data_IF_653023277108
#
_entry.id   IF_653023277108
#
_cell.length_a   1.000
_cell.length_b   1.000
_cell.length_c   1.000
_cell.angle_alpha   90.00
_cell.angle_beta   90.00
_cell.angle_gamma   90.00
#
_symmetry.space_group_name_H-M   'P 1'
#
loop_
_entity.id
_entity.type
_entity.pdbx_description
1 polymer ?
#
# COMPACT_ATOMS: atom_id res chain seq x y z
N UNK A 1 -3.56 -2.27 -32.54
CA UNK A 1 -2.00 -1.61 -32.63
C UNK A 1 -1.89 -0.08 -33.89
N UNK A 2 -3.02 -0.59 -34.62
CA UNK A 2 -2.95 0.72 -35.71
C UNK A 2 -3.86 1.92 -35.80
N UNK A 3 -4.86 1.75 -34.24
CA UNK A 3 -5.25 3.38 -34.06
C UNK A 3 -4.16 4.04 -33.38
N UNK A 4 -3.63 3.55 -32.67
CA UNK A 4 -2.66 4.51 -32.12
C UNK A 4 -1.59 4.86 -32.82
N UNK A 5 -1.40 4.56 -33.90
CA UNK A 5 -0.60 5.11 -34.83
C UNK A 5 -0.97 6.40 -35.52
N UNK A 6 -2.34 6.31 -35.60
CA UNK A 6 -3.43 7.19 -36.64
C UNK A 6 -3.52 8.42 -35.61
N UNK A 7 -3.66 8.26 -34.10
CA UNK A 7 -3.89 9.50 -33.20
C UNK A 7 -2.45 10.21 -32.39
N UNK A 8 -1.46 9.64 -32.92
CA UNK A 8 -0.52 10.06 -32.89
C UNK A 8 0.69 11.39 -33.44
N UNK A 9 -0.14 10.95 -35.36
CA UNK A 9 0.02 12.09 -36.07
C UNK A 9 -0.55 13.13 -35.58
N UNK A 10 -1.43 13.38 -35.16
CA UNK A 10 -2.36 14.94 -34.34
C UNK A 10 -0.65 15.72 -33.35
N UNK A 11 -0.95 17.25 -33.33
CA UNK A 11 0.42 17.43 -32.71
C UNK A 11 -0.05 17.19 -31.14
N UNK A 12 -1.16 17.34 -30.59
CA UNK A 12 -1.52 17.01 -29.58
C UNK A 12 -1.59 16.05 -28.88
N UNK A 13 -2.57 15.27 -29.09
CA UNK A 13 -2.74 13.57 -28.84
C UNK A 13 -1.21 13.05 -28.85
N UNK A 14 -0.28 13.53 -29.67
CA UNK A 14 0.82 12.69 -30.12
C UNK A 14 1.60 13.20 -28.69
N UNK A 15 2.16 13.94 -28.36
CA UNK A 15 2.22 14.06 -26.76
C UNK A 15 1.63 13.69 -25.53
N UNK A 16 0.72 13.62 -25.31
CA UNK A 16 0.36 12.51 -24.01
C UNK A 16 0.51 10.67 -24.40
N UNK A 17 0.77 10.41 -26.15
CA UNK A 17 1.17 9.06 -26.15
C UNK A 17 1.93 8.54 -25.64
N UNK A 18 3.34 9.76 -26.16
CA UNK A 18 4.84 9.47 -26.22
C UNK A 18 5.24 9.66 -24.49
N UNK A 19 4.34 11.15 -23.91
CA UNK A 19 4.46 10.76 -22.53
C UNK A 19 3.70 9.54 -21.55
N UNK A 20 2.81 9.33 -22.06
CA UNK A 20 2.26 7.59 -21.32
C UNK A 20 3.17 6.50 -21.74
N UNK A 21 3.86 6.83 -23.16
CA UNK A 21 4.77 5.39 -23.00
C UNK A 21 6.20 6.26 -22.49
N UNK A 22 6.71 6.96 -22.02
CA UNK A 22 7.89 7.21 -21.24
C UNK A 22 7.67 6.96 -19.70
N UNK A 23 6.25 7.27 -19.17
CA UNK A 23 5.68 6.77 -18.18
C UNK A 23 5.49 5.77 -17.63
N UNK A 24 5.52 4.70 -18.68
CA UNK A 24 4.61 3.58 -18.72
C UNK A 24 5.83 2.47 -17.54
N UNK A 25 6.60 2.34 -16.88
CA UNK A 25 7.46 1.85 -15.98
C UNK A 25 7.41 2.11 -14.64
N UNK A 26 6.80 3.69 -14.86
CA UNK A 26 6.94 4.12 -13.45
C UNK A 26 5.12 3.61 -12.90
N UNK A 27 4.35 3.35 -13.79
CA UNK A 27 2.81 3.36 -14.09
C UNK A 27 2.75 2.16 -13.37
N UNK A 28 3.10 1.17 -14.12
CA UNK A 28 3.30 -0.33 -13.53
C UNK A 28 3.28 -0.46 -11.86
N UNK A 29 4.74 -0.04 -11.97
CA UNK A 29 5.19 -0.39 -10.61
C UNK A 29 4.31 0.78 -9.34
N UNK A 30 3.50 1.98 -9.56
CA UNK A 30 1.97 1.94 -9.22
C UNK A 30 0.98 0.92 -9.05
N UNK A 31 0.98 0.68 -10.50
CA UNK A 31 -0.32 -0.58 -10.68
C UNK A 31 -0.26 -1.22 -9.98
N UNK A 32 1.31 -2.10 -9.93
CA UNK A 32 1.57 -3.35 -8.87
C UNK A 32 1.09 -3.05 -7.34
N UNK A 33 1.51 -1.87 -6.78
CA UNK A 33 1.34 -1.43 -5.46
C UNK A 33 -0.80 -1.37 -5.10
N UNK A 34 -1.37 -0.55 -6.49
CA UNK A 34 -2.53 -1.17 -6.31
C UNK A 34 -3.34 -1.81 -6.47
N UNK A 35 -2.67 -2.96 -7.20
CA UNK A 35 -3.17 -4.19 -7.35
C UNK A 35 -3.57 -5.22 -5.59
N UNK A 36 -2.24 -4.69 -5.02
CA UNK A 36 -1.81 -5.60 -3.67
C UNK A 36 -2.98 -4.73 -2.81
N UNK A 37 -3.20 -3.66 -2.57
CA UNK A 37 -3.84 -2.93 -1.89
C UNK A 37 -5.33 -3.18 -2.16
N UNK A 38 -6.08 -3.68 -3.27
CA UNK A 38 -7.21 -3.61 -3.89
C UNK A 38 -7.24 -5.11 -3.40
N UNK A 39 -6.45 -6.27 -3.49
CA UNK A 39 -6.95 -7.45 -2.67
C UNK A 39 -6.88 -7.47 -1.80
N UNK A 40 -6.38 -6.70 -0.59
CA UNK A 40 -5.64 -6.92 0.40
C UNK A 40 -7.75 -6.39 0.51
N UNK A 41 -7.99 -5.39 0.46
CA UNK A 41 -9.16 -4.96 0.73
C UNK A 41 -10.21 -5.73 0.42
N UNK A 42 -10.20 -6.82 -0.97
CA UNK A 42 -11.01 -7.57 -1.10
C UNK A 42 -10.93 -8.98 -0.44
N UNK A 43 -10.63 -9.13 -0.08
CA UNK A 43 -10.53 -10.21 0.91
C UNK A 43 -10.88 -9.36 1.95
N UNK A 44 -10.13 -8.73 3.29
CA UNK A 44 -11.05 -8.33 3.92
C UNK A 44 -12.36 -7.80 4.09
N UNK A 45 -12.69 -7.34 2.98
CA UNK A 45 -14.59 -7.29 2.77
C UNK A 45 -15.10 -8.31 2.36
N UNK A 46 -14.72 -9.17 1.95
CA UNK A 46 -15.27 -10.72 1.95
C UNK A 46 -15.27 -11.12 3.32
N UNK A 47 -13.94 -11.25 4.19
CA UNK A 47 -14.55 -11.52 5.62
C UNK A 47 -15.03 -10.62 6.59
N UNK A 48 -15.38 -9.46 6.50
CA UNK A 48 -16.04 -8.41 7.23
C UNK A 48 -17.49 -8.62 6.43
N UNK A 49 -17.72 -8.88 5.70
CA UNK A 49 -19.33 -8.75 5.18
C UNK A 49 -19.61 -9.90 4.26
N UNK A 50 -18.82 -10.70 3.97
CA UNK A 50 -19.49 -12.39 3.37
C UNK A 50 -20.37 -12.62 3.95
N UNK A 51 -20.85 -12.80 5.53
CA UNK A 51 -21.54 -13.77 5.91
C UNK A 51 -22.69 -12.98 5.81
N UNK A 52 -22.87 -11.89 5.55
CA UNK A 52 -24.26 -11.14 5.30
C UNK A 52 -24.94 -10.34 4.16
N UNK A 53 -23.73 -9.83 3.40
CA UNK A 53 -23.94 -9.17 2.34
C UNK A 53 -23.45 -10.41 1.21
N UNK A 54 -24.33 -10.79 0.10
CA UNK A 54 -24.14 -11.38 -1.23
C UNK A 54 -22.81 -11.01 -2.28
N UNK A 55 -23.26 -9.57 -2.19
CA UNK A 55 -21.96 -8.68 -3.03
C UNK A 55 -20.56 -9.01 -2.17
N UNK A 56 -20.45 -9.64 -1.40
CA UNK A 56 -19.63 -9.82 -0.48
C UNK A 56 -18.59 -11.32 -0.50
N UNK A 57 -19.50 -12.15 -0.53
CA UNK A 57 -19.54 -13.65 -0.37
C UNK A 57 -18.34 -13.86 -1.32
N UNK A 58 -17.74 -13.88 -2.78
CA UNK A 58 -16.74 -14.40 -3.40
C UNK A 58 -15.87 -13.59 -3.59
N UNK A 59 -14.52 -13.69 -3.59
CA UNK A 59 -13.88 -12.36 -3.72
C UNK A 59 -13.61 -12.06 -5.20
N UNK A 60 -14.01 -12.66 -6.09
CA UNK A 60 -15.03 -12.06 -7.54
C UNK A 60 -16.23 -11.03 -7.35
N UNK A 61 -17.12 -11.46 -6.73
CA UNK A 61 -18.29 -10.15 -6.42
C UNK A 61 -17.41 -8.93 -5.56
N UNK A 62 -16.67 -9.33 -4.77
CA UNK A 62 -16.52 -8.35 -3.64
C UNK A 62 -15.46 -7.58 -4.78
N UNK A 63 -14.17 -7.50 -5.17
CA UNK A 63 -13.65 -6.73 -6.15
C UNK A 63 -14.71 -6.26 -7.86
N UNK A 64 -15.61 -6.67 -7.76
CA UNK A 64 -16.90 -5.97 -8.85
C UNK A 64 -17.41 -5.14 -7.94
N UNK A 65 -17.89 -5.03 -6.46
CA UNK A 65 -18.39 -4.48 -6.07
C UNK A 65 -17.28 -2.83 -5.29
N UNK A 66 -16.34 -3.27 -5.33
CA UNK A 66 -15.03 -2.70 -5.00
C UNK A 66 -15.12 -1.68 -6.26
N UNK A 67 -15.03 -1.93 -7.24
CA UNK A 67 -15.28 -1.54 -8.58
C UNK A 67 -16.60 -0.41 -8.44
N UNK A 68 -17.52 -0.87 -8.22
CA UNK A 68 -18.69 -0.03 -8.20
C UNK A 68 -18.63 0.99 -7.26
N UNK A 69 -17.94 0.83 -5.79
CA UNK A 69 -17.29 1.83 -5.09
C UNK A 69 -16.34 2.84 -5.60
N UNK A 70 -15.69 2.63 -6.50
CA UNK A 70 -14.58 3.54 -7.13
C UNK A 70 -15.19 4.35 -8.16
N UNK A 71 -16.30 4.20 -8.85
CA UNK A 71 -17.62 4.68 -9.71
C UNK A 71 -18.29 5.73 -8.70
N UNK A 72 -18.72 5.49 -7.42
CA UNK A 72 -19.47 5.66 -6.71
C UNK A 72 -20.77 5.22 -7.08
N UNK A 73 -21.33 4.26 -7.78
CA UNK A 73 -22.52 3.28 -8.22
C UNK A 73 -22.55 2.69 -6.34
N UNK A 74 -21.84 2.55 -5.96
CA UNK A 74 -22.23 1.71 -4.66
C UNK A 74 -22.29 2.03 -3.47
N UNK A 75 -23.28 2.30 -2.88
CA UNK A 75 -23.36 3.77 -1.80
C UNK A 75 -22.88 3.09 -0.23
N UNK A 76 -22.29 3.71 0.76
CA UNK A 76 -22.36 3.51 2.18
C UNK A 76 -23.26 2.81 3.03
N UNK A 77 -24.83 2.70 2.74
CA UNK A 77 -26.03 2.39 3.16
C UNK A 77 -25.91 0.81 3.60
N UNK A 78 -25.17 -0.52 2.49
CA UNK A 78 -25.17 -2.04 2.88
C UNK A 78 -24.83 -2.13 3.63
N UNK A 79 -22.91 -1.13 3.58
CA UNK A 79 -22.24 -1.57 4.62
C UNK A 79 -22.41 -1.25 6.18
N UNK A 80 -23.27 -0.19 6.61
CA UNK A 80 -23.55 0.63 7.65
C UNK A 80 -24.93 -0.47 8.22
N UNK A 81 -25.69 -1.08 7.52
CA UNK A 81 -26.36 -1.71 7.96
C UNK A 81 -25.97 -3.35 8.58
N UNK A 82 -24.98 -3.90 8.09
CA UNK A 82 -23.93 -4.93 8.75
C UNK A 82 -23.65 -4.18 10.18
N UNK A 83 -22.26 -3.17 10.20
CA UNK A 83 -22.03 -2.63 11.51
C UNK A 83 -21.57 -1.53 10.95
N UNK A 84 -22.41 -0.11 11.34
CA UNK A 84 -22.50 1.21 11.34
C UNK A 84 -21.04 2.03 11.67
N UNK A 85 -20.24 1.53 12.31
CA UNK A 85 -18.95 1.84 12.80
C UNK A 85 -18.00 0.95 11.41
N UNK A 86 -17.86 -0.54 11.50
CA UNK A 86 -17.06 -1.16 11.17
C UNK A 86 -17.58 -0.72 9.06
N UNK A 87 -18.78 -0.69 8.89
CA UNK A 87 -18.92 -0.34 7.21
C UNK A 87 -18.24 0.95 6.99
N UNK A 88 -18.50 2.42 7.78
CA UNK A 88 -18.24 3.66 7.65
C UNK A 88 -16.84 3.90 7.89
N UNK A 89 -16.01 3.36 8.57
CA UNK A 89 -14.34 3.03 8.99
C UNK A 89 -13.91 2.35 7.24
N UNK A 90 -14.43 1.34 7.11
CA UNK A 90 -14.03 0.37 6.18
C UNK A 90 -14.51 1.28 4.51
N UNK A 91 -15.48 2.29 4.62
CA UNK A 91 -16.18 3.03 3.24
C UNK A 91 -15.22 3.75 3.22
N UNK A 92 -14.95 4.93 4.34
CA UNK A 92 -13.65 5.81 4.02
C UNK A 92 -12.46 5.39 4.10
N UNK A 93 -11.91 4.59 4.35
CA UNK A 93 -10.84 4.03 4.11
C UNK A 93 -10.26 3.62 3.15
N UNK A 94 -11.38 2.80 2.52
CA UNK A 94 -11.26 2.30 0.59
C UNK A 94 -11.09 3.75 0.25
N UNK A 95 -11.92 4.81 0.43
CA UNK A 95 -12.06 6.26 -0.25
C UNK A 95 -10.92 7.13 -0.36
N UNK A 96 -10.50 7.15 0.81
CA UNK A 96 -9.20 7.84 1.21
C UNK A 96 -8.16 7.08 0.70
N UNK A 97 -7.94 5.68 0.41
CA UNK A 97 -6.54 5.30 -0.30
C UNK A 97 -6.76 5.28 -1.66
N UNK A 98 -8.23 5.31 -2.31
CA UNK A 98 -8.39 5.79 -3.81
C UNK A 98 -7.63 7.30 -3.69
N UNK A 99 -8.06 8.14 -3.52
CA UNK A 99 -7.31 9.51 -3.21
C UNK A 99 -6.01 9.94 -3.45
N UNK A 100 -5.63 9.17 -2.42
CA UNK A 100 -4.15 9.07 -1.93
C UNK A 100 -3.25 8.35 -3.48
N UNK A 101 -3.47 7.27 -4.08
CA UNK A 101 -3.49 6.54 -5.22
C UNK A 101 -3.67 7.54 -6.52
N UNK A 102 -4.80 8.51 -6.64
CA UNK A 102 -4.63 9.22 -7.61
C UNK A 102 -3.83 10.55 -7.79
N UNK A 103 -3.67 10.71 -6.14
CA UNK A 103 -2.46 12.04 -6.05
C UNK A 103 -1.03 11.35 -6.25
N UNK A 104 -0.89 10.33 -5.72
CA UNK A 104 0.81 9.27 -6.26
C UNK A 104 0.84 9.46 -7.66
N UNK A 105 0.29 9.29 -8.56
CA UNK A 105 -0.14 9.13 -9.90
C UNK A 105 0.28 10.51 -10.55
N UNK A 106 -0.44 11.31 -9.76
CA UNK A 106 -0.76 13.00 -10.73
C UNK A 106 0.89 13.66 -10.16
N UNK A 107 1.45 13.27 -9.26
CA UNK A 107 2.93 13.70 -9.12
C UNK A 107 3.77 13.50 -9.45
N UNK A 108 3.82 11.62 -10.18
CA UNK A 108 4.36 11.36 -10.99
C UNK A 108 4.10 11.75 -12.00
N UNK A 109 3.47 12.22 -12.69
CA UNK A 109 3.42 13.04 -14.00
C UNK A 109 3.84 14.21 -13.97
N UNK A 110 3.59 15.22 -12.95
CA UNK A 110 3.94 16.26 -12.52
C UNK A 110 5.50 16.56 -12.35
N UNK A 111 6.29 15.33 -11.93
CA UNK A 111 7.61 15.43 -11.84
C UNK A 111 8.09 15.07 -12.84
N UNK A 112 7.95 14.00 -14.08
CA UNK A 112 8.39 13.75 -15.13
C UNK A 112 8.09 15.29 -15.72
N UNK A 113 7.33 15.66 -16.04
CA UNK A 113 7.27 17.48 -16.79
C UNK A 113 7.99 18.22 -15.99
N UNK A 114 8.21 18.47 -14.80
CA UNK A 114 9.23 19.46 -14.14
C UNK A 114 10.53 18.78 -14.69
N UNK A 115 11.03 18.30 -14.97
CA UNK A 115 12.51 17.22 -14.92
C UNK A 115 12.63 17.24 -16.27
N UNK A 116 11.42 17.42 -17.36
CA UNK A 116 11.80 17.28 -18.90
C UNK A 116 12.05 19.06 -19.15
N UNK A 117 11.64 20.35 -18.53
CA UNK A 117 11.65 21.47 -18.66
C UNK A 117 12.64 22.08 -18.00
N UNK A 118 13.18 21.41 -16.73
CA UNK A 118 14.25 21.42 -16.48
C UNK A 118 15.53 21.13 -17.43
N UNK A 119 15.87 20.33 -18.17
CA UNK A 119 16.34 19.33 -19.04
C UNK A 119 16.74 20.18 -20.31
N UNK A 120 15.44 20.85 -20.65
CA UNK A 120 15.48 21.93 -21.76
C UNK A 120 16.05 23.09 -21.72
N UNK A 121 15.79 23.59 -20.25
CA UNK A 121 16.58 24.59 -20.09
C UNK A 121 18.23 24.60 -20.06
N UNK A 122 18.57 23.29 -19.17
CA UNK A 122 20.04 23.26 -19.20
C UNK A 122 20.48 22.35 -20.28
N UNK A 123 20.12 22.46 -21.38
CA UNK A 123 20.45 21.87 -22.69
C UNK A 123 20.98 23.48 -23.38
N UNK A 124 20.43 24.69 -22.86
CA UNK A 124 21.08 26.04 -23.37
C UNK A 124 22.17 25.97 -22.68
N UNK A 125 23.10 25.82 -21.69
CA UNK A 125 23.60 26.24 -20.72
C UNK A 125 25.19 24.81 -20.64
N UNK A 126 24.76 23.94 -20.91
CA UNK A 126 25.57 22.81 -20.66
C UNK A 126 26.11 22.07 -21.59
N UNK A 127 27.46 22.34 -22.99
CA UNK A 127 28.06 21.70 -23.45
C UNK A 127 29.40 20.47 -22.45
N UNK A 128 29.00 20.73 -21.36
CA UNK A 128 30.05 20.06 -20.29
C UNK A 128 29.72 19.40 -19.44
N UNK A 129 29.69 18.12 -19.19
CA UNK A 129 29.91 16.89 -18.19
C UNK A 129 28.92 15.96 -18.30
N UNK A 130 29.71 14.38 -18.42
CA UNK A 130 29.35 13.13 -18.58
C UNK A 130 29.19 12.93 -17.12
N UNK A 131 28.42 13.49 -16.03
CA UNK A 131 28.41 13.03 -14.64
C UNK A 131 27.55 12.97 -14.30
N UNK A 132 26.43 13.98 -15.00
CA UNK A 132 24.81 14.14 -14.67
C UNK A 132 23.78 13.07 -14.57
N UNK A 133 24.17 11.92 -14.98
CA UNK A 133 23.38 10.60 -15.25
C UNK A 133 23.04 9.90 -14.14
N UNK A 134 24.34 10.16 -12.93
CA UNK A 134 25.08 9.16 -12.22
C UNK A 134 23.87 9.91 -10.89
N UNK A 135 23.46 11.46 -10.57
CA UNK A 135 22.53 12.03 -9.94
C UNK A 135 21.42 12.10 -9.50
N UNK A 136 20.78 11.73 -10.93
CA UNK A 136 19.36 11.61 -11.29
C UNK A 136 18.90 10.10 -10.44
N UNK A 137 19.11 9.19 -11.42
CA UNK A 137 19.41 7.80 -11.27
C UNK A 137 19.68 7.18 -9.51
N UNK A 138 20.70 8.09 -8.86
CA UNK A 138 21.16 8.00 -7.50
C UNK A 138 19.40 8.41 -6.38
N UNK A 139 18.91 9.54 -6.57
CA UNK A 139 18.28 10.17 -6.28
C UNK A 139 16.89 8.71 -6.23
N UNK A 140 16.44 8.64 -7.46
CA UNK A 140 15.60 7.83 -7.52
C UNK A 140 15.73 6.29 -6.66
N UNK A 141 17.10 6.12 -7.16
CA UNK A 141 17.22 4.82 -6.42
C UNK A 141 17.35 4.53 -4.71
N UNK A 142 17.83 6.04 -3.99
CA UNK A 142 17.24 6.35 -2.81
C UNK A 142 16.48 6.40 -2.23
N UNK A 143 15.32 7.03 -2.95
CA UNK A 143 13.71 7.01 -2.26
C UNK A 143 13.24 5.66 -2.73
N UNK A 144 13.52 5.02 -3.93
CA UNK A 144 12.83 3.64 -3.82
C UNK A 144 13.56 2.48 -2.67
N UNK A 145 14.86 2.98 -2.40
CA UNK A 145 15.39 2.10 -1.23
C UNK A 145 14.83 2.43 0.41
N UNK A 146 14.75 3.72 0.32
CA UNK A 146 14.14 4.35 1.09
C UNK A 146 12.30 3.38 1.74
N UNK A 147 11.67 3.62 -0.03
CA UNK A 147 10.08 2.60 0.61
C UNK A 147 10.47 1.08 0.97
N UNK A 148 11.60 0.57 0.23
CA UNK A 148 11.67 -0.86 0.21
C UNK A 148 12.02 -1.22 2.05
N UNK A 149 13.34 -0.38 1.90
CA UNK A 149 13.57 -0.72 3.82
C UNK A 149 12.49 0.09 4.58
N UNK A 150 11.75 1.20 4.24
CA UNK A 150 10.61 1.30 5.18
C UNK A 150 9.50 0.43 5.70
N UNK A 151 9.21 -0.22 4.39
CA UNK A 151 8.36 -0.80 4.22
C UNK A 151 8.32 -2.43 5.13
N UNK A 152 9.74 -3.12 5.02
CA UNK A 152 10.61 -4.00 5.29
C UNK A 152 10.85 -3.78 6.93
N UNK A 153 11.36 -2.78 6.99
CA UNK A 153 11.50 -2.56 8.63
C UNK A 153 10.43 -2.71 9.61
N UNK A 154 9.41 -1.61 9.15
CA UNK A 154 7.87 -1.92 9.74
C UNK A 154 7.78 -2.87 9.49
N UNK A 155 7.37 -4.44 8.55
CA UNK A 155 6.91 -5.51 8.69
C UNK A 155 8.03 -6.15 9.90
N UNK A 156 9.35 -6.55 9.61
CA UNK A 156 10.35 -6.92 10.43
C UNK A 156 9.94 -6.52 12.27
N UNK A 157 10.10 -5.15 12.33
CA UNK A 157 9.84 -5.01 13.14
C UNK A 157 8.39 -5.45 14.01
N UNK A 158 7.07 -5.66 13.62
CA UNK A 158 6.23 -6.24 14.02
C UNK A 158 6.24 -7.78 14.09
N UNK A 159 6.66 -8.09 13.48
CA UNK A 159 7.00 -9.91 14.29
C UNK A 159 7.96 -10.00 15.51
N UNK A 160 9.27 -8.90 15.16
CA UNK A 160 10.52 -8.93 16.42
C UNK A 160 9.53 -8.37 17.88
N UNK A 161 8.50 -7.71 17.53
CA UNK A 161 7.50 -6.90 19.04
C UNK A 161 6.79 -7.75 19.41
N UNK A 162 6.36 -8.79 18.40
CA UNK A 162 5.34 -9.76 19.15
C UNK A 162 5.76 -10.94 19.53
N UNK A 163 6.94 -11.16 19.13
CA UNK A 163 8.20 -12.23 19.97
C UNK A 163 8.77 -12.26 21.31
N UNK A 164 9.02 -10.69 21.35
CA UNK A 164 9.34 -9.98 22.57
C UNK A 164 7.91 -9.77 23.52
N UNK A 165 7.03 -9.99 23.27
CA UNK A 165 6.10 -9.43 24.06
C UNK A 165 5.25 -11.04 24.93
N UNK A 166 4.96 -12.13 23.75
CA UNK A 166 5.15 -13.28 24.30
C UNK A 166 6.31 -13.96 25.22
N UNK A 167 7.89 -13.67 24.78
CA UNK A 167 8.80 -14.27 25.76
C UNK A 167 8.77 -13.90 27.42
N UNK A 168 8.23 -12.10 27.25
CA UNK A 168 8.04 -11.42 28.38
C UNK A 168 6.98 -12.45 29.08
N UNK A 169 5.93 -12.51 28.72
CA UNK A 169 5.06 -13.11 29.21
C UNK A 169 4.95 -14.60 29.83
N UNK A 170 5.63 -15.55 29.05
CA UNK A 170 6.21 -16.62 29.12
C UNK A 170 6.85 -16.65 30.45
N UNK A 171 8.12 -15.59 30.75
CA UNK A 171 9.08 -15.76 32.15
C UNK A 171 7.86 -15.31 33.03
N UNK A 172 6.57 -14.60 33.25
CA UNK A 172 6.36 -14.41 34.26
C UNK A 172 5.50 -15.04 34.76
N UNK A 173 4.90 -16.60 33.86
CA UNK A 173 4.06 -17.50 34.21
C UNK A 173 5.32 -18.32 34.40
N UNK A 174 6.44 -18.35 34.54
CA UNK A 174 7.64 -19.95 35.40
C UNK A 174 8.29 -18.61 36.53
N UNK A 175 7.78 -17.57 36.56
CA UNK A 175 8.30 -17.65 38.13
C UNK A 175 7.53 -17.63 38.90
N UNK A 176 6.14 -17.11 38.35
CA UNK A 176 5.14 -17.39 39.44
C UNK A 176 5.17 -18.93 39.61
N UNK A 177 4.93 -19.68 38.58
CA UNK A 177 4.68 -21.42 38.90
C UNK A 177 6.23 -22.11 39.72
N UNK A 178 7.51 -21.16 39.46
CA UNK A 178 8.57 -21.26 40.87
C UNK A 178 8.47 -21.04 42.50
N UNK A 179 7.49 -19.73 41.94
CA UNK A 179 7.19 -19.36 44.10
C UNK A 179 6.27 -20.13 44.61
N UNK A 180 5.32 -20.69 43.39
CA UNK A 180 4.22 -21.91 44.04
C UNK A 180 4.79 -23.30 44.53
N UNK A 181 5.94 -23.53 43.29
CA UNK A 181 6.45 -24.68 43.51
C UNK A 181 7.57 -24.60 45.65
N UNK A 182 8.09 -23.42 45.66
CA UNK A 182 8.38 -23.41 47.07
C UNK A 182 7.73 -22.95 48.00
N UNK A 183 6.15 -22.41 47.84
CA UNK A 183 5.23 -22.62 48.96
C UNK A 183 4.61 -23.67 49.31
N UNK A 184 4.47 -24.67 48.25
CA UNK A 184 3.92 -26.20 48.45
C UNK A 184 5.17 -26.92 49.24
N UNK A 185 6.70 -26.90 48.96
CA UNK A 185 7.40 -27.36 49.59
C UNK A 185 7.49 -27.17 51.24
N UNK A 186 7.44 -25.45 51.44
CA UNK A 186 7.48 -25.29 52.46
C UNK A 186 6.45 -25.53 53.49
N UNK A 187 5.34 -25.53 53.04
CA UNK A 187 3.85 -26.33 53.84
C UNK A 187 4.47 -27.37 53.94
N UNK A 188 4.85 -28.50 52.84
CA UNK A 188 5.09 -29.54 53.32
C UNK A 188 6.21 -29.81 54.39
N UNK A 189 7.05 -29.08 54.56
CA UNK A 189 7.58 -29.02 55.29
C UNK A 189 7.83 -28.54 56.59
N UNK A 190 6.34 -27.94 56.91
CA UNK A 190 5.80 -27.29 58.28
C UNK A 190 5.01 -28.21 58.77
N UNK A 191 4.68 -29.00 57.92
CA UNK A 191 3.44 -30.61 58.15
C UNK A 191 3.97 -31.74 58.67
N UNK A 192 5.40 -31.61 58.75
CA UNK A 192 6.06 -32.82 59.39
C UNK A 192 6.66 -32.53 61.00
#
# INVERSE_FOLDING_TARGET
MTAFKYMARSPVYGIVVRTIVAARFDLIQFGLMFAVCFVVFAVMGVLLFGNILHEWKTLYEAAATLTMMITGEYGMDPLKRVNAKLGSVFYALFLVLIFFLLINILLAILMDSYASLKTENQKEDEERDGNLQMSVLGEYYMQARFWITWTAHKFINRRVQKRFLTNERMLEMLVNTKELDNVVRLIVTLSS
#
